data_IF_959650831273
#
_entry.id   IF_959650831273
#
_cell.length_a   1.000
_cell.length_b   1.000
_cell.length_c   1.000
_cell.angle_alpha   90.00
_cell.angle_beta   90.00
_cell.angle_gamma   90.00
#
_symmetry.space_group_name_H-M   'P 1'
#
loop_
_entity.id
_entity.type
_entity.pdbx_description
1 polymer ?
#
# COMPACT_ATOMS: atom_id res chain seq x y z
N UNK A 1 5.43 -7.57 -15.05
CA UNK A 1 4.94 -8.12 -14.33
C UNK A 1 3.34 -8.34 -15.09
N UNK A 2 2.19 -9.00 -15.17
CA UNK A 2 1.14 -9.21 -15.85
C UNK A 2 0.23 -8.42 -15.56
N UNK A 3 -0.92 -7.71 -16.34
CA UNK A 3 -2.26 -6.86 -15.57
C UNK A 3 -3.08 -7.39 -16.24
N UNK A 4 -4.70 -7.28 -15.57
CA UNK A 4 -6.30 -8.04 -15.56
C UNK A 4 -6.83 -6.64 -15.93
N UNK A 5 -7.87 -6.71 -16.62
CA UNK A 5 -8.63 -5.59 -16.17
C UNK A 5 -9.51 -6.15 -14.95
N UNK A 6 -10.31 -4.83 -14.00
CA UNK A 6 -11.05 -5.04 -13.01
C UNK A 6 -12.36 -4.77 -13.60
N UNK A 7 -13.36 -5.65 -14.08
CA UNK A 7 -14.82 -5.94 -14.21
C UNK A 7 -14.50 -5.17 -15.85
N UNK A 8 -15.39 -4.36 -15.19
CA UNK A 8 -16.14 -3.72 -16.35
C UNK A 8 -15.72 -2.10 -16.26
N UNK A 9 -14.72 -1.76 -15.32
CA UNK A 9 -14.69 -0.45 -15.03
C UNK A 9 -13.36 0.29 -16.22
N UNK A 10 -12.88 -0.11 -17.19
CA UNK A 10 -11.93 0.07 -18.09
C UNK A 10 -10.30 -0.20 -17.30
N UNK A 11 -10.51 0.20 -16.10
CA UNK A 11 -8.84 -0.16 -15.46
C UNK A 11 -8.30 -1.55 -15.46
N UNK A 12 -7.28 -1.36 -15.98
CA UNK A 12 -6.32 -1.94 -15.49
C UNK A 12 -5.04 -2.64 -14.30
N UNK A 13 -5.14 -3.21 -13.71
CA UNK A 13 -4.56 -3.91 -12.14
C UNK A 13 -3.78 -4.74 -12.55
N UNK A 14 -2.35 -4.32 -11.97
CA UNK A 14 -1.77 -6.07 -11.00
C UNK A 14 -2.13 -7.04 -10.76
N UNK A 15 -2.21 -8.09 -11.52
CA UNK A 15 -2.28 -9.47 -10.40
C UNK A 15 -2.07 -9.66 -9.19
N UNK A 16 -1.12 -9.55 -8.78
CA UNK A 16 -1.02 -8.88 -7.40
C UNK A 16 -0.88 -7.31 -6.53
N UNK A 17 -1.82 -6.94 -5.80
CA UNK A 17 -1.85 -5.69 -5.17
C UNK A 17 -1.13 -5.65 -3.79
N UNK A 18 -0.40 -4.50 -3.70
CA UNK A 18 -0.03 -4.36 -2.31
C UNK A 18 -0.77 -3.42 -1.36
N UNK A 19 -1.13 -4.38 -0.05
CA UNK A 19 -1.88 -4.03 0.80
C UNK A 19 -1.08 -3.29 1.44
N UNK A 20 -1.73 -1.63 2.14
CA UNK A 20 -1.00 -0.92 2.99
C UNK A 20 -1.41 -1.11 4.47
N UNK A 21 -1.62 -1.94 4.92
CA UNK A 21 -2.39 -1.86 5.90
C UNK A 21 -1.36 -2.07 7.23
N UNK A 22 -0.12 -3.16 6.87
CA UNK A 22 0.44 -2.73 7.88
C UNK A 22 1.77 -1.44 8.44
N UNK A 23 1.56 -0.63 7.57
CA UNK A 23 2.03 0.68 7.25
C UNK A 23 1.34 1.47 7.98
N UNK A 24 2.04 1.78 9.25
CA UNK A 24 1.25 2.61 10.82
C UNK A 24 2.26 2.98 11.56
N UNK A 25 1.39 3.69 12.35
CA UNK A 25 1.80 3.38 14.14
C UNK A 25 1.60 2.50 14.47
N UNK A 26 2.92 1.83 15.33
CA UNK A 26 2.81 0.61 15.83
C UNK A 26 1.44 0.47 17.33
N UNK A 27 1.24 1.80 17.56
CA UNK A 27 0.73 1.92 19.08
C UNK A 27 -1.05 0.99 18.52
N UNK A 28 -0.98 1.15 17.05
CA UNK A 28 -2.55 0.74 16.94
C UNK A 28 -2.37 -0.97 17.20
N UNK A 29 -1.58 -1.29 16.36
CA UNK A 29 -1.37 -2.90 16.33
C UNK A 29 0.27 -3.21 16.69
N UNK A 30 0.82 -4.40 17.35
CA UNK A 30 2.38 -4.79 16.93
C UNK A 30 2.57 -4.75 16.07
N UNK A 31 1.94 -5.67 15.16
CA UNK A 31 2.47 -5.70 13.44
C UNK A 31 2.82 -4.89 12.05
N UNK A 32 2.50 -3.50 12.94
CA UNK A 32 2.70 -2.04 12.43
C UNK A 32 3.67 -1.93 12.32
N UNK A 33 4.36 -1.42 11.11
CA UNK A 33 5.35 -1.19 10.62
C UNK A 33 5.72 0.16 10.35
N UNK A 34 6.16 1.34 11.28
CA UNK A 34 6.62 2.62 11.51
C UNK A 34 7.30 3.14 11.19
N UNK A 35 8.53 2.45 11.15
CA UNK A 35 9.76 2.77 10.27
C UNK A 35 9.65 3.00 9.04
N UNK A 36 9.48 4.61 8.62
CA UNK A 36 8.87 4.78 6.95
C UNK A 36 10.47 4.21 6.00
N UNK A 37 11.75 4.03 6.21
CA UNK A 37 12.47 3.38 5.18
C UNK A 37 12.13 1.92 4.98
N UNK A 38 11.73 1.41 6.22
CA UNK A 38 11.42 0.18 6.00
C UNK A 38 10.37 -0.29 4.63
N UNK A 39 9.08 0.49 5.28
CA UNK A 39 8.04 0.46 4.08
C UNK A 39 8.41 1.24 2.94
N UNK A 40 9.15 2.41 2.58
CA UNK A 40 10.03 2.74 1.39
C UNK A 40 10.51 1.89 0.77
N UNK A 41 11.26 0.65 1.63
CA UNK A 41 12.24 -0.36 0.64
C UNK A 41 10.90 -1.84 0.18
N UNK A 42 9.72 -1.49 0.91
CA UNK A 42 8.38 -2.65 0.79
C UNK A 42 8.17 -2.26 -0.67
N UNK A 43 8.09 -0.75 -0.40
CA UNK A 43 7.31 0.17 -1.72
C UNK A 43 8.01 -0.17 -3.02
N UNK A 44 9.47 -0.17 -2.28
CA UNK A 44 10.40 -0.01 -3.75
C UNK A 44 10.48 -1.79 -4.12
N UNK A 45 10.20 -2.48 -3.42
CA UNK A 45 10.64 -4.34 -3.98
C UNK A 45 9.52 -4.48 -4.73
N UNK A 46 8.40 -3.60 -4.12
CA UNK A 46 6.85 -4.24 -5.15
C UNK A 46 6.91 -3.60 -6.38
N UNK A 47 7.18 -2.66 -6.30
CA UNK A 47 7.46 -1.32 -7.83
C UNK A 47 8.53 -2.12 -8.36
N UNK A 48 9.68 -2.70 -8.12
CA UNK A 48 10.82 -3.12 -9.04
C UNK A 48 10.33 -4.48 -9.25
N UNK A 49 9.26 -5.41 -9.12
CA UNK A 49 8.61 -6.32 -9.32
C UNK A 49 7.66 -6.41 -10.34
N UNK A 50 7.02 -5.19 -10.49
CA UNK A 50 6.47 -4.17 -11.26
C UNK A 50 5.17 -4.40 -10.94
N UNK A 51 4.80 -4.54 -9.55
CA UNK A 51 3.58 -4.19 -9.10
C UNK A 51 2.97 -2.69 -8.98
N UNK A 52 1.89 -2.26 -9.65
CA UNK A 52 1.22 -0.74 -9.96
C UNK A 52 0.62 -0.43 -8.76
N UNK A 53 -0.05 -1.33 -8.16
CA UNK A 53 -1.54 -1.03 -7.77
C UNK A 53 -1.79 -1.09 -6.45
N UNK A 54 -2.04 -0.64 -5.66
CA UNK A 54 -1.73 -0.44 -4.23
C UNK A 54 -3.44 -0.42 -3.46
N UNK A 55 -3.39 -0.98 -2.11
CA UNK A 55 -4.84 -1.27 -1.52
C UNK A 55 -4.73 -0.14 -0.29
N UNK A 56 -5.51 0.67 -0.22
CA UNK A 56 -5.46 1.52 0.96
C UNK A 56 -6.72 1.87 1.83
N UNK A 57 -6.83 2.45 3.00
CA UNK A 57 -8.50 2.76 3.15
C UNK A 57 -8.31 3.78 5.06
N UNK A 58 -8.91 4.14 4.41
CA UNK A 58 -9.23 5.52 5.91
C UNK A 58 -8.87 4.99 6.78
N UNK A 59 -9.17 3.99 7.84
CA UNK A 59 -8.72 2.98 8.44
C UNK A 59 -7.63 3.15 8.94
N UNK A 60 -6.42 2.73 7.49
CA UNK A 60 -5.07 2.64 7.69
C UNK A 60 -4.30 3.93 8.04
N UNK A 61 -5.11 5.31 7.55
CA UNK A 61 -4.30 6.45 7.07
C UNK A 61 -4.45 6.86 8.46
N UNK A 62 -5.62 6.89 9.21
CA UNK A 62 -6.35 7.40 10.36
C UNK A 62 -5.05 7.16 12.20
N UNK A 63 -4.49 5.91 11.53
CA UNK A 63 -3.81 5.80 12.67
C UNK A 63 -1.98 5.42 12.11
N UNK A 64 -1.78 6.26 10.95
CA UNK A 64 -0.53 6.71 10.08
C UNK A 64 -0.28 8.42 10.71
N UNK A 65 0.73 8.91 11.71
CA UNK A 65 0.99 10.19 11.94
C UNK A 65 1.60 10.61 10.68
N UNK A 66 1.28 11.19 9.68
CA UNK A 66 2.23 12.02 9.27
C UNK A 66 2.65 11.61 7.30
N UNK A 67 1.77 10.59 7.12
CA UNK A 67 1.46 10.61 6.10
C UNK A 67 0.04 11.96 5.41
N UNK A 68 0.41 12.84 4.84
CA UNK A 68 -0.51 13.35 4.24
C UNK A 68 -1.33 13.11 3.81
N UNK A 69 -2.82 13.77 3.60
CA UNK A 69 -3.36 13.18 2.35
C UNK A 69 -3.32 12.95 1.52
N UNK A 70 -2.89 11.67 0.74
CA UNK A 70 -2.76 11.68 -0.96
C UNK A 70 -4.44 11.92 -1.03
N UNK A 71 -4.52 12.64 -1.53
CA UNK A 71 -5.82 12.99 -2.55
C UNK A 71 -5.43 13.23 -3.68
#
# INVERSE_FOLDING_TARGET
>A
MQTVRLGKSGLKVSKIILGTMQYGDPRWQPWVIGDEEEVTRHIKTAYDAGIQTFDTANVCHDWLPGFGKCS
#
